data_IF_397170233169
#
_entry.id   IF_397170233169
#
_cell.length_a   1.000
_cell.length_b   1.000
_cell.length_c   1.000
_cell.angle_alpha   90.00
_cell.angle_beta   90.00
_cell.angle_gamma   90.00
#
_symmetry.space_group_name_H-M   'P 1'
#
loop_
_entity.id
_entity.type
_entity.pdbx_description
1 polymer ?
#
# COMPACT_ATOMS: atom_id res chain seq x y z
N UNK A 1 32.26 -1.10 16.53
CA UNK A 1 31.17 0.27 15.87
C UNK A 1 30.13 0.71 16.20
N UNK A 2 29.87 1.83 16.41
CA UNK A 2 28.71 2.18 17.63
C UNK A 2 28.47 2.77 15.96
N UNK A 3 27.12 2.68 15.91
CA UNK A 3 26.13 2.81 14.82
C UNK A 3 25.14 3.98 14.90
N UNK A 4 25.20 4.93 14.43
CA UNK A 4 24.56 6.32 14.90
C UNK A 4 23.17 6.14 13.72
N UNK A 5 22.35 5.50 14.23
CA UNK A 5 21.25 5.31 13.75
C UNK A 5 20.24 7.05 14.14
N UNK A 6 20.40 7.90 13.47
CA UNK A 6 19.61 8.98 13.53
C UNK A 6 17.95 8.95 12.95
N UNK A 7 17.41 8.80 14.18
CA UNK A 7 16.24 8.69 14.27
C UNK A 7 15.47 10.00 14.05
N UNK A 8 14.76 10.64 13.08
CA UNK A 8 14.09 11.86 13.64
C UNK A 8 12.54 12.00 14.00
N UNK A 9 12.27 11.46 14.87
CA UNK A 9 10.95 11.52 15.41
C UNK A 9 10.26 12.67 16.10
N UNK A 10 8.89 12.83 15.22
CA UNK A 10 8.60 14.38 15.39
C UNK A 10 7.21 13.81 15.81
N UNK A 11 6.68 14.22 17.11
CA UNK A 11 5.54 13.88 17.72
C UNK A 11 4.77 15.40 17.97
N UNK A 12 3.75 15.50 17.53
CA UNK A 12 2.39 16.76 17.70
C UNK A 12 1.72 15.83 18.29
N UNK A 13 1.52 16.39 19.13
CA UNK A 13 0.06 15.93 20.12
C UNK A 13 -0.87 17.36 20.18
N UNK A 14 -1.67 17.60 19.69
CA UNK A 14 -2.91 18.33 19.81
C UNK A 14 -4.09 17.88 20.76
N UNK A 15 -4.35 18.09 21.86
CA UNK A 15 -5.57 17.58 22.85
C UNK A 15 -6.53 19.24 23.27
N UNK A 16 -7.42 19.20 22.90
CA UNK A 16 -8.51 20.10 22.81
C UNK A 16 -10.00 20.29 23.09
N UNK A 17 -10.37 20.10 24.38
CA UNK A 17 -11.68 20.16 24.94
C UNK A 17 -12.19 21.48 25.47
N UNK A 18 -13.57 21.28 24.74
CA UNK A 18 -14.26 22.64 24.87
C UNK A 18 -16.04 22.50 25.24
N UNK A 19 -16.35 22.77 25.68
CA UNK A 19 -18.04 23.07 26.07
C UNK A 19 -18.23 24.71 25.60
N UNK A 20 -19.92 24.76 25.25
CA UNK A 20 -20.08 25.95 24.79
C UNK A 20 -21.97 25.84 24.95
N UNK A 21 -22.44 26.46 25.78
CA UNK A 21 -23.78 25.25 26.34
C UNK A 21 -23.93 23.77 26.86
N UNK A 22 -25.20 23.65 26.21
CA UNK A 22 -25.21 21.76 26.12
C UNK A 22 -23.95 21.63 25.18
N UNK A 23 -23.43 21.81 24.48
CA UNK A 23 -23.11 21.27 23.67
C UNK A 23 -20.94 20.94 23.95
N UNK A 24 -20.30 19.79 24.00
CA UNK A 24 -19.41 19.51 24.20
C UNK A 24 -19.00 18.77 23.13
N UNK A 25 -17.48 19.39 23.17
CA UNK A 25 -16.39 18.54 22.12
C UNK A 25 -15.07 18.80 22.46
N UNK A 26 -14.52 17.17 22.01
CA UNK A 26 -13.06 17.02 22.05
C UNK A 26 -12.44 16.76 20.96
N UNK A 27 -10.89 17.34 20.84
CA UNK A 27 -10.48 16.97 19.40
C UNK A 27 -9.23 16.70 19.90
N UNK A 28 -8.76 15.36 19.40
CA UNK A 28 -7.06 14.88 19.66
C UNK A 28 -6.81 14.22 18.79
N UNK A 29 -5.47 15.14 17.87
CA UNK A 29 -4.84 14.93 17.10
C UNK A 29 -3.63 14.71 17.27
N UNK A 30 -2.54 13.41 16.77
CA UNK A 30 -1.19 12.69 17.12
C UNK A 30 -0.93 12.94 15.52
N UNK A 31 0.62 13.22 15.14
CA UNK A 31 1.27 13.30 13.94
C UNK A 31 2.18 12.35 14.59
N UNK A 32 3.58 11.67 13.53
CA UNK A 32 4.52 11.02 13.93
C UNK A 32 4.94 11.14 12.38
N UNK A 33 6.50 11.28 12.35
CA UNK A 33 7.49 10.59 11.29
C UNK A 33 8.60 10.27 11.45
N UNK A 34 8.98 9.21 11.35
CA UNK A 34 10.38 8.28 11.12
C UNK A 34 11.09 8.12 9.88
N UNK A 35 12.34 8.44 9.47
CA UNK A 35 13.03 7.72 9.02
C UNK A 35 14.28 7.38 9.48
N UNK A 36 15.06 6.37 8.86
CA UNK A 36 16.44 5.74 9.37
C UNK A 36 17.40 6.14 8.13
N UNK A 37 18.58 6.71 8.68
CA UNK A 37 19.57 7.36 8.12
C UNK A 37 21.29 7.03 8.18
N UNK A 38 21.23 6.00 7.27
CA UNK A 38 22.90 6.19 7.50
C UNK A 38 23.71 6.69 7.58
N UNK A 39 24.36 6.51 8.52
CA UNK A 39 25.80 8.36 8.21
C UNK A 39 27.00 6.94 8.34
N UNK A 40 27.65 6.14 8.60
CA UNK A 40 28.33 5.24 8.31
C UNK A 40 27.81 3.63 8.71
N UNK A 41 28.56 3.12 7.44
CA UNK A 41 28.46 1.67 7.08
C UNK A 41 30.02 1.27 6.61
N UNK A 42 30.30 0.13 7.39
CA UNK A 42 31.87 -0.46 6.63
C UNK A 42 31.29 -1.25 5.71
N UNK A 43 32.06 -1.21 4.87
CA UNK A 43 32.08 -2.03 3.79
C UNK A 43 33.53 -2.58 2.82
N UNK A 44 33.12 -3.53 2.46
CA UNK A 44 34.43 -4.15 1.31
C UNK A 44 34.29 -3.38 0.58
N UNK A 45 35.48 -3.09 -0.42
CA UNK A 45 35.81 -1.73 -1.66
C UNK A 45 34.74 -2.79 -3.01
N UNK A 46 34.30 -2.04 -3.90
CA UNK A 46 32.98 -2.13 -4.58
C UNK A 46 34.27 -2.92 -6.16
N UNK A 47 33.69 -3.22 -6.98
CA UNK A 47 34.71 -3.96 -8.31
C UNK A 47 34.52 -2.79 -9.26
N UNK A 48 33.79 -2.02 -8.90
CA UNK A 48 33.56 -0.54 -10.20
C UNK A 48 32.66 0.16 -9.71
N UNK A 49 32.62 1.78 -9.93
CA UNK A 49 31.89 2.88 -9.68
C UNK A 49 30.49 3.14 -9.36
N UNK A 50 29.89 2.12 -10.10
CA UNK A 50 28.38 1.83 -10.19
C UNK A 50 27.80 0.74 -9.14
N UNK A 51 28.65 0.18 -9.06
CA UNK A 51 28.40 -0.96 -7.61
C UNK A 51 29.02 -0.11 -6.50
N UNK A 52 29.95 0.55 -6.37
CA UNK A 52 30.36 1.77 -5.31
C UNK A 52 29.27 2.68 -4.89
N UNK A 53 28.83 2.99 -5.98
CA UNK A 53 27.72 3.83 -6.13
C UNK A 53 26.54 3.58 -5.38
N UNK A 54 26.10 2.22 -5.94
CA UNK A 54 24.77 1.41 -5.38
C UNK A 54 24.66 1.01 -4.41
N UNK A 55 26.11 0.43 -3.79
CA UNK A 55 26.21 -0.41 -2.64
C UNK A 55 26.21 0.39 -1.58
N UNK A 56 26.89 1.35 -1.82
CA UNK A 56 27.43 2.61 -0.95
C UNK A 56 25.95 2.97 -0.34
N UNK A 57 25.75 2.67 1.14
CA UNK A 57 24.42 3.38 2.23
C UNK A 57 25.06 4.21 3.08
N UNK A 58 26.53 5.02 2.43
CA UNK A 58 26.69 5.96 3.37
C UNK A 58 25.70 6.95 3.27
N UNK A 59 25.68 8.06 4.38
CA UNK A 59 24.80 9.44 4.09
C UNK A 59 23.70 9.12 2.64
N UNK A 60 23.16 7.72 3.06
CA UNK A 60 21.78 7.55 2.82
C UNK A 60 20.54 7.00 3.45
N UNK A 61 19.21 7.57 3.40
CA UNK A 61 17.97 6.80 4.39
C UNK A 61 18.49 5.14 4.03
N UNK A 62 17.75 4.48 4.63
CA UNK A 62 17.71 3.18 4.63
C UNK A 62 16.97 2.37 3.85
N UNK A 63 15.66 3.19 3.55
CA UNK A 63 14.66 2.53 2.65
C UNK A 63 14.49 2.85 1.63
N UNK A 64 15.68 3.37 0.88
CA UNK A 64 15.50 3.60 -0.64
C UNK A 64 15.28 1.89 -1.27
N UNK A 65 14.92 2.26 -2.22
CA UNK A 65 14.27 0.77 -3.00
C UNK A 65 14.72 1.29 -4.21
N UNK A 66 15.65 0.06 -5.07
CA UNK A 66 16.57 0.05 -5.93
C UNK A 66 15.47 -1.23 -6.73
N UNK A 67 15.49 -0.88 -8.21
CA UNK A 67 14.93 -1.57 -9.20
C UNK A 67 14.54 -0.91 -10.75
N UNK A 68 14.21 -1.18 -11.69
CA UNK A 68 13.84 -1.11 -13.38
C UNK A 68 12.35 0.20 -13.17
N UNK A 69 12.92 1.31 -13.58
CA UNK A 69 11.93 2.08 -14.13
C UNK A 69 10.89 1.20 -15.26
N UNK A 70 9.64 1.06 -15.16
CA UNK A 70 8.93 0.73 -15.95
C UNK A 70 8.16 1.90 -17.11
N UNK A 71 8.62 1.76 -18.17
CA UNK A 71 7.71 2.53 -19.34
C UNK A 71 6.31 2.32 -19.65
N UNK A 72 6.12 1.51 -19.10
CA UNK A 72 4.74 0.74 -19.63
C UNK A 72 4.68 -1.06 -19.89
N UNK A 73 4.12 -1.20 -21.41
CA UNK A 73 3.96 -2.23 -21.56
C UNK A 73 4.28 -2.35 -23.41
N UNK A 74 4.82 -3.52 -23.93
CA UNK A 74 5.12 -3.58 -24.78
C UNK A 74 3.89 -3.71 -25.79
N UNK A 75 3.44 -2.74 -26.87
CA UNK A 75 2.17 -2.76 -27.16
C UNK A 75 2.35 -3.76 -28.86
N UNK A 76 3.57 -3.78 -29.09
CA UNK A 76 3.48 -4.54 -30.60
C UNK A 76 5.05 -5.63 -30.51
N UNK A 77 4.98 -6.84 -31.45
CA UNK A 77 6.31 -7.12 -31.57
C UNK A 77 7.47 -6.70 -32.37
N UNK A 78 6.81 -5.22 -32.80
CA UNK A 78 7.49 -4.15 -34.06
C UNK A 78 8.43 -3.53 -32.93
N UNK A 79 7.79 -2.97 -31.75
CA UNK A 79 8.33 -2.25 -30.81
C UNK A 79 9.32 -3.10 -29.44
N UNK A 80 9.24 -4.65 -29.56
CA UNK A 80 10.04 -5.76 -28.85
C UNK A 80 11.22 -5.14 -29.54
N UNK A 81 11.37 -5.59 -30.69
CA UNK A 81 12.06 -5.60 -31.67
C UNK A 81 13.28 -4.50 -31.89
N UNK A 82 12.58 -3.56 -31.47
CA UNK A 82 13.29 -2.21 -31.71
C UNK A 82 13.67 -1.62 -30.22
N UNK A 83 13.82 -2.33 -29.04
CA UNK A 83 13.92 -2.02 -27.57
C UNK A 83 15.26 -2.90 -27.45
N UNK A 84 15.85 -2.20 -26.38
CA UNK A 84 16.74 -2.72 -25.58
C UNK A 84 16.33 -4.35 -25.35
N UNK A 85 17.99 -5.09 -25.33
CA UNK A 85 17.59 -6.36 -24.57
C UNK A 85 17.23 -6.42 -23.16
N UNK A 86 16.15 -7.11 -22.80
CA UNK A 86 16.01 -7.45 -21.50
C UNK A 86 15.28 -9.21 -21.04
N UNK A 87 15.43 -10.04 -21.99
CA UNK A 87 15.29 -11.14 -21.91
C UNK A 87 16.58 -11.89 -21.20
N UNK A 88 17.79 -11.75 -22.02
CA UNK A 88 18.82 -12.13 -22.26
C UNK A 88 19.20 -12.71 -23.16
N UNK A 89 17.83 -12.89 -24.33
CA UNK A 89 17.96 -13.59 -25.50
C UNK A 89 17.21 -13.06 -26.69
N UNK A 90 17.93 -12.05 -26.60
CA UNK A 90 17.42 -10.87 -27.82
C UNK A 90 15.71 -10.70 -27.76
N UNK A 91 15.41 -10.44 -26.96
CA UNK A 91 14.38 -10.54 -26.72
C UNK A 91 13.03 -11.18 -27.49
N UNK A 92 13.49 -12.48 -27.88
CA UNK A 92 12.75 -13.58 -28.27
C UNK A 92 11.46 -14.62 -27.45
N UNK A 93 11.64 -14.13 -26.11
CA UNK A 93 10.75 -14.44 -25.41
C UNK A 93 10.09 -13.51 -24.76
N UNK A 94 9.94 -12.23 -25.22
CA UNK A 94 8.70 -11.14 -25.07
C UNK A 94 7.42 -11.42 -26.51
N UNK A 95 6.43 -10.80 -25.78
CA UNK A 95 5.42 -10.16 -26.76
C UNK A 95 4.75 -9.20 -26.06
N UNK A 96 3.63 -8.98 -27.03
CA UNK A 96 2.83 -7.60 -26.55
C UNK A 96 2.05 -7.88 -25.13
N UNK A 97 2.41 -6.80 -24.47
CA UNK A 97 1.41 -6.78 -23.02
C UNK A 97 2.68 -6.84 -21.92
N UNK A 98 3.83 -7.47 -22.25
CA UNK A 98 4.79 -7.40 -21.11
C UNK A 98 5.59 -6.27 -20.85
N UNK A 99 6.00 -6.30 -19.70
CA UNK A 99 6.24 -4.79 -19.32
C UNK A 99 8.03 -4.27 -19.97
N UNK A 100 8.04 -3.42 -20.39
CA UNK A 100 9.36 -2.28 -20.92
C UNK A 100 9.80 -1.46 -19.84
N UNK A 101 11.13 -1.58 -19.77
CA UNK A 101 11.57 -1.25 -18.74
C UNK A 101 13.16 -0.28 -19.61
N UNK A 102 12.83 0.69 -18.56
CA UNK A 102 14.03 1.84 -19.15
C UNK A 102 15.49 1.39 -19.00
N UNK A 103 16.08 1.16 -20.32
CA UNK A 103 17.72 1.15 -20.21
C UNK A 103 18.44 2.76 -19.75
N UNK A 104 19.30 2.58 -18.34
CA UNK A 104 19.35 3.33 -17.88
C UNK A 104 20.86 4.24 -17.99
N UNK A 105 21.42 3.26 -18.56
CA UNK A 105 23.16 2.95 -18.87
C UNK A 105 23.68 3.24 -20.32
N UNK A 106 22.46 3.23 -21.07
CA UNK A 106 22.12 3.03 -22.56
C UNK A 106 23.05 1.79 -23.60
N UNK A 107 23.24 0.90 -22.47
CA UNK A 107 24.03 -0.15 -22.82
C UNK A 107 23.40 -1.40 -24.18
N UNK A 108 21.76 -0.76 -24.16
CA UNK A 108 21.50 -1.74 -25.02
C UNK A 108 20.90 -2.98 -24.57
N UNK A 109 21.15 -3.01 -23.61
CA UNK A 109 20.70 -4.37 -22.47
C UNK A 109 20.21 -3.89 -21.10
N UNK A 110 18.53 -4.73 -21.05
CA UNK A 110 18.25 -4.43 -19.55
C UNK A 110 18.69 -4.97 -18.18
N UNK A 111 19.66 -4.78 -17.55
CA UNK A 111 19.97 -5.97 -16.61
C UNK A 111 20.39 -5.04 -15.18
N UNK A 112 20.56 -5.65 -13.71
CA UNK A 112 21.18 -5.02 -13.00
C UNK A 112 22.01 -3.47 -12.60
N UNK A 113 22.45 -3.48 -13.64
CA UNK A 113 23.07 -1.69 -13.97
C UNK A 113 22.17 -0.80 -14.16
N UNK A 114 20.87 -1.17 -14.51
CA UNK A 114 20.01 -0.24 -14.98
C UNK A 114 19.26 -0.05 -13.74
N UNK A 115 19.11 -0.45 -12.60
CA UNK A 115 18.38 -0.63 -11.31
C UNK A 115 18.68 0.79 -10.65
N UNK A 116 17.75 1.45 -10.33
CA UNK A 116 18.11 3.19 -10.50
C UNK A 116 16.87 3.00 -8.79
N UNK A 117 16.78 4.23 -7.82
CA UNK A 117 16.24 4.79 -7.10
C UNK A 117 14.83 4.99 -7.31
N UNK A 118 13.70 3.65 -7.07
CA UNK A 118 12.27 3.78 -7.39
C UNK A 118 11.43 4.25 -6.48
N UNK A 119 11.61 3.91 -5.55
CA UNK A 119 10.99 4.01 -4.68
C UNK A 119 11.09 4.13 -2.93
N UNK A 120 10.50 3.27 -2.04
CA UNK A 120 10.86 3.56 -0.64
C UNK A 120 10.32 2.33 -0.07
N UNK A 121 10.99 1.93 1.46
CA UNK A 121 10.39 0.48 1.79
C UNK A 121 8.61 0.59 2.18
N UNK A 122 8.47 -0.43 2.66
CA UNK A 122 6.85 -1.11 3.09
C UNK A 122 6.54 -0.02 4.49
N UNK A 123 7.78 -0.07 5.19
CA UNK A 123 7.13 0.84 6.79
C UNK A 123 7.15 2.29 6.22
N UNK A 124 5.47 2.47 6.97
CA UNK A 124 5.44 3.76 7.19
C UNK A 124 6.61 4.81 7.44
N UNK A 125 6.51 6.02 6.92
CA UNK A 125 7.60 7.05 7.12
C UNK A 125 6.62 8.42 7.92
N UNK A 126 5.26 7.96 7.91
CA UNK A 126 4.42 8.95 8.71
C UNK A 126 2.90 7.87 9.08
N UNK A 127 2.72 8.47 10.33
CA UNK A 127 1.27 8.02 11.04
C UNK A 127 0.82 9.32 11.40
N UNK A 128 -0.47 9.19 11.47
CA UNK A 128 -1.70 10.41 12.11
C UNK A 128 -2.72 9.85 12.39
N UNK A 129 -3.26 10.49 14.05
CA UNK A 129 -4.77 9.83 14.30
C UNK A 129 -5.62 11.00 14.55
N UNK A 130 -6.63 11.19 14.34
CA UNK A 130 -7.64 12.42 14.66
C UNK A 130 -8.66 11.58 15.17
N UNK A 131 -9.20 11.75 16.73
CA UNK A 131 -10.09 11.46 17.59
C UNK A 131 -10.83 12.73 17.66
N UNK A 132 -12.28 12.70 16.91
CA UNK A 132 -13.17 13.92 17.25
C UNK A 132 -14.19 13.23 18.16
N UNK A 133 -15.06 13.95 19.46
CA UNK A 133 -16.00 13.41 20.08
C UNK A 133 -16.77 14.86 20.34
N UNK A 134 -18.12 14.64 20.10
CA UNK A 134 -19.08 15.64 20.65
C UNK A 134 -19.88 15.12 21.25
N UNK A 135 -21.13 16.28 22.23
CA UNK A 135 -21.96 15.61 23.10
C UNK A 135 -23.15 16.27 23.02
N UNK A 136 -24.34 16.35 22.74
CA UNK A 136 -25.46 17.10 22.86
C UNK A 136 -26.60 17.01 23.26
N UNK A 137 -27.33 17.48 24.49
CA UNK A 137 -28.47 16.66 24.56
C UNK A 137 -28.46 15.40 24.68
N UNK A 138 -27.76 14.70 25.64
CA UNK A 138 -28.04 13.16 25.66
C UNK A 138 -27.45 12.43 24.42
N UNK A 139 -27.12 12.90 23.54
CA UNK A 139 -26.43 12.48 22.08
C UNK A 139 -25.03 12.65 22.36
N UNK A 140 -24.30 11.14 21.61
CA UNK A 140 -22.67 11.70 21.43
C UNK A 140 -22.10 11.04 20.52
N UNK A 141 -21.41 11.53 19.82
CA UNK A 141 -21.21 10.96 18.61
C UNK A 141 -19.61 10.58 19.06
N UNK A 142 -18.72 9.59 18.52
CA UNK A 142 -16.88 9.85 18.59
C UNK A 142 -16.58 8.88 17.10
N UNK A 143 -15.69 9.86 16.52
CA UNK A 143 -15.04 9.37 15.34
C UNK A 143 -13.53 9.32 15.09
N UNK A 144 -13.00 7.97 15.26
CA UNK A 144 -11.65 7.86 15.10
C UNK A 144 -11.00 7.35 13.73
N UNK A 145 -10.19 8.44 13.32
CA UNK A 145 -9.40 8.20 12.19
C UNK A 145 -7.92 8.04 12.50
N UNK A 146 -7.75 6.78 11.39
CA UNK A 146 -5.81 6.70 11.95
C UNK A 146 -5.28 6.67 10.26
N UNK A 147 -4.10 7.00 9.96
CA UNK A 147 -3.96 6.89 8.51
C UNK A 147 -2.46 6.92 9.09
N UNK A 148 -1.43 5.81 7.64
CA UNK A 148 -0.09 6.20 7.69
C UNK A 148 0.21 6.16 5.89
N UNK A 149 1.51 7.26 5.89
CA UNK A 149 1.88 7.39 4.56
C UNK A 149 3.52 7.31 4.30
N UNK A 150 4.07 7.18 3.31
CA UNK A 150 5.18 7.29 2.77
C UNK A 150 5.82 5.99 2.77
N UNK A 151 5.08 5.11 2.52
CA UNK A 151 5.25 3.78 1.98
C UNK A 151 4.70 3.20 0.96
N UNK A 152 5.05 1.83 0.74
CA UNK A 152 4.76 1.16 -0.71
C UNK A 152 4.42 -0.39 -0.35
N UNK A 153 3.83 -0.84 -1.28
CA UNK A 153 4.07 -2.06 -1.24
C UNK A 153 4.51 -2.33 -2.78
N UNK A 154 5.42 -3.75 -2.59
CA UNK A 154 5.49 -5.01 -3.73
C UNK A 154 4.76 -5.31 -4.07
N UNK A 155 4.21 -5.61 -5.06
CA UNK A 155 4.26 -6.96 -5.18
C UNK A 155 4.51 -7.79 -6.03
N UNK A 156 4.70 -8.73 -5.09
CA UNK A 156 5.12 -10.43 -5.43
C UNK A 156 4.18 -11.76 -5.53
N UNK A 157 5.07 -12.49 -5.89
CA UNK A 157 4.30 -14.53 -5.99
C UNK A 157 3.39 -13.89 -6.69
N UNK A 158 1.86 -14.81 -5.58
CA UNK A 158 0.77 -15.12 -6.33
C UNK A 158 0.10 -14.10 -7.01
N UNK A 159 0.51 -12.77 -6.98
CA UNK A 159 -0.72 -11.83 -7.28
C UNK A 159 0.22 -11.12 -8.84
N UNK A 160 1.61 -11.57 -8.62
CA UNK A 160 2.25 -11.46 -10.01
C UNK A 160 2.24 -12.72 -11.17
N UNK A 161 1.81 -14.11 -10.53
CA UNK A 161 2.20 -14.91 -10.95
C UNK A 161 0.95 -15.52 -10.52
N UNK A 162 -0.56 -15.25 -11.57
CA UNK A 162 -1.53 -16.08 -11.18
C UNK A 162 -1.34 -17.97 -11.54
N UNK A 163 -2.17 -18.83 -11.46
CA UNK A 163 -2.16 -19.73 -11.95
C UNK A 163 -0.61 -20.69 -11.27
N UNK A 164 -0.30 -20.27 -10.14
CA UNK A 164 0.95 -20.82 -9.66
C UNK A 164 0.57 -22.24 -9.33
N UNK A 165 1.43 -23.08 -9.41
CA UNK A 165 1.49 -24.38 -9.23
C UNK A 165 1.08 -24.98 -9.83
N UNK A 166 1.65 -25.10 -11.35
CA UNK A 166 1.55 -25.90 -12.14
C UNK A 166 0.19 -25.31 -13.13
N UNK A 167 -0.47 -24.19 -12.96
CA UNK A 167 -1.97 -23.97 -13.05
C UNK A 167 -3.00 -24.71 -12.09
N UNK A 168 -2.53 -24.66 -10.92
CA UNK A 168 -3.47 -25.76 -10.16
C UNK A 168 -4.27 -24.03 -8.94
N UNK A 169 -3.42 -22.93 -9.07
CA UNK A 169 -3.61 -22.15 -8.14
C UNK A 169 -4.87 -20.74 -8.42
N UNK A 170 -5.53 -20.06 -7.95
CA UNK A 170 -6.25 -19.58 -8.47
C UNK A 170 -6.11 -18.17 -8.42
N UNK A 171 -6.97 -17.27 -9.41
CA UNK A 171 -5.91 -16.11 -10.40
C UNK A 171 -7.21 -14.73 -9.21
N UNK A 172 -6.53 -13.87 -9.12
CA UNK A 172 -7.47 -12.64 -8.88
C UNK A 172 -8.21 -12.18 -9.88
N UNK A 173 -9.15 -11.49 -9.46
CA UNK A 173 -10.69 -11.34 -10.76
C UNK A 173 -10.07 -10.01 -11.23
N UNK A 174 -8.48 -9.21 -11.09
CA UNK A 174 -8.31 -8.18 -12.07
C UNK A 174 -7.04 -8.72 -12.73
N UNK A 175 -6.85 -9.72 -13.07
CA UNK A 175 -6.02 -10.66 -14.02
C UNK A 175 -7.66 -10.71 -15.59
N UNK A 176 -8.92 -10.38 -15.32
CA UNK A 176 -9.59 -10.63 -16.22
C UNK A 176 -9.06 -9.47 -17.35
N UNK A 177 -8.94 -7.99 -16.66
CA UNK A 177 -8.26 -6.69 -17.45
C UNK A 177 -6.63 -6.89 -17.27
N UNK A 178 -5.90 -8.09 -18.31
CA UNK A 178 -4.72 -8.02 -18.65
C UNK A 178 -4.73 -8.24 -20.13
N UNK A 179 -3.48 -7.79 -20.79
CA UNK A 179 -2.92 -7.96 -22.40
C UNK A 179 -3.42 -9.38 -22.59
N UNK A 180 -4.19 -9.74 -23.51
CA UNK A 180 -4.43 -11.07 -24.17
C UNK A 180 -5.21 -10.69 -25.40
N UNK A 181 -5.12 -11.79 -26.28
CA UNK A 181 -5.73 -12.00 -27.80
C UNK A 181 -6.94 -12.23 -27.76
N UNK A 182 -7.67 -11.05 -28.79
CA UNK A 182 -8.66 -11.18 -28.94
C UNK A 182 -9.53 -12.76 -28.68
N UNK A 183 -8.97 -13.34 -29.53
CA UNK A 183 -9.17 -15.23 -30.12
C UNK A 183 -8.03 -15.76 -29.23
N UNK A 184 -7.91 -16.52 -28.22
CA UNK A 184 -7.24 -17.02 -27.59
C UNK A 184 -6.75 -18.37 -28.50
N UNK A 185 -7.51 -18.99 -29.38
CA UNK A 185 -7.32 -20.40 -30.24
C UNK A 185 -6.44 -19.50 -31.90
N UNK A 186 -6.60 -18.17 -32.34
CA UNK A 186 -5.67 -18.03 -33.26
C UNK A 186 -4.52 -16.82 -33.10
N UNK A 187 -3.53 -17.39 -33.00
CA UNK A 187 -1.97 -16.73 -32.66
C UNK A 187 -1.74 -15.29 -33.51
N UNK A 188 -2.38 -15.33 -34.88
CA UNK A 188 -2.50 -14.03 -35.14
C UNK A 188 -3.94 -12.80 -35.13
N UNK A 189 -4.79 -13.52 -34.08
CA UNK A 189 -5.42 -12.68 -33.62
C UNK A 189 -5.14 -11.11 -33.05
N UNK A 190 -5.48 -10.36 -33.07
CA UNK A 190 -5.19 -8.92 -32.63
C UNK A 190 -4.78 -8.95 -30.47
N UNK A 191 -3.79 -8.10 -30.49
CA UNK A 191 -3.93 -8.20 -28.70
C UNK A 191 -4.96 -6.63 -28.62
N UNK A 192 -5.38 -7.48 -27.31
CA UNK A 192 -6.27 -6.20 -26.74
C UNK A 192 -5.38 -6.21 -25.32
N UNK A 193 -5.37 -4.65 -25.54
CA UNK A 193 -4.74 -3.93 -24.36
C UNK A 193 -5.69 -4.64 -22.83
N UNK A 194 -4.52 -4.60 -21.62
CA UNK A 194 -5.08 -4.40 -20.01
C UNK A 194 -4.22 -3.91 -19.32
N UNK A 195 -4.75 -3.55 -18.02
CA UNK A 195 -3.69 -3.21 -17.00
C UNK A 195 -2.60 -4.11 -16.50
N UNK A 196 -3.23 -5.22 -16.61
CA UNK A 196 -2.45 -6.11 -16.35
C UNK A 196 -1.60 -6.85 -17.51
N UNK A 197 -0.34 -7.23 -17.28
CA UNK A 197 0.74 -8.02 -18.04
C UNK A 197 0.02 -9.05 -18.48
N UNK A 198 0.81 -9.42 -19.85
CA UNK A 198 -0.06 -10.91 -20.34
C UNK A 198 0.62 -11.60 -19.91
N UNK A 199 -0.47 -12.93 -19.67
CA UNK A 199 -0.14 -14.22 -18.92
C UNK A 199 0.96 -14.81 -19.41
N UNK A 200 1.79 -15.30 -18.22
CA UNK A 200 2.89 -15.86 -18.42
C UNK A 200 3.41 -17.17 -17.26
N UNK A 201 4.40 -18.11 -17.70
CA UNK A 201 4.67 -19.09 -16.96
C UNK A 201 4.73 -18.44 -15.78
N UNK A 202 4.96 -19.37 -14.72
CA UNK A 202 5.16 -18.82 -13.35
C UNK A 202 7.00 -18.76 -13.62
N UNK A 203 7.36 -17.66 -13.09
CA UNK A 203 8.45 -17.27 -12.63
C UNK A 203 9.46 -16.42 -14.02
N UNK A 204 8.41 -15.90 -15.14
CA UNK A 204 9.02 -15.27 -16.25
C UNK A 204 9.44 -13.94 -15.61
N UNK A 205 10.80 -13.92 -15.08
CA UNK A 205 11.29 -12.60 -14.78
C UNK A 205 11.06 -11.12 -15.06
N UNK A 206 10.80 -11.27 -16.55
CA UNK A 206 10.67 -9.86 -17.22
C UNK A 206 9.30 -8.81 -16.70
N UNK A 207 8.49 -9.32 -16.13
CA UNK A 207 6.71 -9.01 -15.44
C UNK A 207 6.73 -9.11 -13.57
N UNK A 208 7.93 -9.27 -13.36
CA UNK A 208 7.86 -9.95 -11.58
C UNK A 208 9.06 -9.15 -11.00
N UNK A 209 10.13 -8.40 -11.71
CA UNK A 209 11.35 -8.01 -11.44
C UNK A 209 10.59 -6.54 -10.55
N UNK A 210 11.75 -6.60 -9.98
CA UNK A 210 11.15 -5.17 -8.48
C UNK A 210 11.26 -3.80 -9.47
N UNK A 211 10.20 -2.75 -9.75
CA UNK A 211 10.09 -1.85 -10.38
C UNK A 211 8.82 -1.07 -10.21
N UNK A 212 8.92 0.17 -11.02
CA UNK A 212 7.83 1.45 -10.54
C UNK A 212 6.57 0.93 -10.92
N UNK A 213 6.38 -0.09 -11.80
CA UNK A 213 5.06 -0.63 -11.64
C UNK A 213 4.78 -2.09 -10.62
N UNK A 214 5.74 -2.74 -10.65
CA UNK A 214 5.44 -3.64 -9.51
C UNK A 214 5.13 -3.11 -8.07
N UNK A 215 5.81 -1.70 -7.56
CA UNK A 215 5.69 -0.92 -6.30
C UNK A 215 4.39 0.21 -6.63
N UNK A 216 3.60 0.06 -5.47
CA UNK A 216 2.18 1.21 -5.41
C UNK A 216 2.38 1.76 -4.24
N UNK A 217 2.19 2.70 -4.02
CA UNK A 217 2.01 3.92 -3.44
C UNK A 217 0.87 3.12 -2.56
N UNK A 218 0.70 3.42 -1.24
CA UNK A 218 0.21 2.55 -0.28
C UNK A 218 -0.33 3.87 1.02
N UNK A 219 -0.22 4.69 0.75
CA UNK A 219 -0.96 5.82 1.87
C UNK A 219 -2.11 5.79 2.29
N UNK A 220 -2.92 5.87 3.30
CA UNK A 220 -4.61 5.77 3.32
C UNK A 220 -4.84 7.20 4.62
N UNK A 221 -6.24 6.97 4.86
CA UNK A 221 -6.71 7.32 6.02
C UNK A 221 -7.97 6.74 5.80
N UNK A 222 -8.31 5.63 7.56
CA UNK A 222 -9.32 5.20 7.99
C UNK A 222 -10.30 5.34 9.07
N UNK A 223 -11.42 5.44 8.90
CA UNK A 223 -12.45 5.62 10.01
C UNK A 223 -12.14 3.92 10.47
N UNK A 224 -11.83 4.24 11.54
CA UNK A 224 -11.18 3.19 12.22
C UNK A 224 -12.60 2.62 13.05
N UNK A 225 -13.26 3.68 14.02
CA UNK A 225 -14.36 3.89 15.15
C UNK A 225 -15.22 5.26 14.39
N UNK A 226 -16.33 4.47 14.34
CA UNK A 226 -17.81 5.54 14.56
C UNK A 226 -18.18 5.20 15.60
N UNK A 227 -18.94 5.85 16.55
CA UNK A 227 -19.95 5.51 17.65
C UNK A 227 -21.03 6.42 17.97
N UNK A 228 -21.90 6.14 17.56
CA UNK A 228 -23.31 7.04 17.96
C UNK A 228 -23.80 6.53 19.22
N UNK A 229 -23.99 7.16 20.28
CA UNK A 229 -24.46 7.30 21.68
C UNK A 229 -25.79 8.01 22.10
N UNK A 230 -26.74 7.42 22.88
CA UNK A 230 -27.87 7.96 23.57
C UNK A 230 -27.85 7.89 24.82
N UNK A 231 -27.41 9.18 25.89
CA UNK A 231 -27.53 8.63 27.73
C UNK A 231 -29.18 9.50 27.45
N UNK A 232 -29.79 8.49 27.88
CA UNK A 232 -31.42 8.91 28.55
C UNK A 232 -30.90 10.12 30.07
N UNK A 233 -32.12 11.00 29.92
CA UNK A 233 -32.30 11.55 30.83
C UNK A 233 -32.30 10.88 32.41
N UNK A 234 -31.41 11.65 33.21
CA UNK A 234 -31.81 10.69 34.34
C UNK A 234 -32.99 10.80 35.22
N UNK A 235 -33.63 11.81 35.48
CA UNK A 235 -34.97 11.65 35.58
C UNK A 235 -36.21 10.77 35.16
N UNK A 236 -35.77 10.43 34.13
CA UNK A 236 -36.80 9.43 33.87
C UNK A 236 -36.47 8.00 34.44
N UNK A 237 -34.90 7.44 34.40
CA UNK A 237 -34.53 6.07 34.47
C UNK A 237 -34.63 6.69 35.68
N UNK A 238 -34.84 7.36 37.12
CA UNK A 238 -34.56 6.97 38.57
C UNK A 238 -36.48 6.39 38.48
N UNK A 239 -37.35 6.56 37.66
CA UNK A 239 -38.64 6.04 38.06
C UNK A 239 -38.68 4.54 37.96
N UNK A 240 -37.90 3.91 37.51
CA UNK A 240 -37.45 2.74 36.99
C UNK A 240 -36.63 1.59 37.74
N UNK A 241 -35.54 2.85 39.04
CA UNK A 241 -34.55 2.40 39.75
C UNK A 241 -33.42 2.03 39.16
N UNK A 242 -33.48 2.34 37.78
CA UNK A 242 -32.27 2.89 36.86
C UNK A 242 -31.40 4.14 37.08
N UNK A 243 -30.13 3.83 37.18
CA UNK A 243 -29.02 5.30 37.71
C UNK A 243 -28.95 6.07 36.30
N UNK A 244 -28.35 4.89 35.25
CA UNK A 244 -27.70 5.50 34.15
C UNK A 244 -27.99 4.48 33.07
N UNK A 245 -28.92 5.03 32.08
CA UNK A 245 -29.10 4.13 30.55
C UNK A 245 -28.09 4.95 29.35
N UNK A 246 -27.33 4.36 28.89
CA UNK A 246 -27.02 4.55 27.44
C UNK A 246 -27.18 3.36 26.85
N UNK A 247 -27.60 3.71 25.43
CA UNK A 247 -27.59 2.85 24.34
C UNK A 247 -26.65 3.48 23.04
N UNK A 248 -26.11 2.76 22.47
CA UNK A 248 -25.26 2.72 21.46
C UNK A 248 -25.23 1.78 20.11
N UNK A 249 -24.71 2.45 19.03
CA UNK A 249 -24.01 1.60 17.95
C UNK A 249 -22.67 2.13 17.60
N UNK A 250 -21.85 1.51 17.16
CA UNK A 250 -20.29 1.44 16.55
C UNK A 250 -20.48 0.43 15.72
N UNK A 251 -19.21 0.89 14.36
CA UNK A 251 -18.73 0.34 13.62
C UNK A 251 -17.21 0.48 13.87
N UNK A 252 -16.57 -0.25 13.22
CA UNK A 252 -14.71 -0.71 12.88
C UNK A 252 -14.53 -0.78 11.84
N UNK A 253 -13.84 -0.41 11.24
CA UNK A 253 -13.16 -0.03 9.71
C UNK A 253 -14.66 0.16 8.68
N UNK A 254 -14.98 1.87 8.79
CA UNK A 254 -16.02 1.57 8.50
C UNK A 254 -15.71 1.86 7.25
N UNK A 255 -14.97 2.81 6.83
CA UNK A 255 -13.94 3.17 5.48
C UNK A 255 -12.78 3.53 5.31
N UNK A 256 -11.86 3.18 4.26
CA UNK A 256 -11.18 3.26 4.11
C UNK A 256 -10.37 4.11 2.73
N UNK A 257 -9.79 5.16 2.65
CA UNK A 257 -9.53 6.88 1.79
C UNK A 257 -8.46 6.29 1.83
N UNK A 258 -8.30 5.77 -0.05
CA UNK A 258 -6.74 5.34 -0.28
C UNK A 258 -6.60 5.41 -1.77
N UNK A 259 -5.59 5.42 -2.27
CA UNK A 259 -5.48 5.83 -3.71
C UNK A 259 -5.95 3.88 -4.11
N UNK A 260 -6.83 4.05 -5.18
CA UNK A 260 -7.95 2.78 -5.63
C UNK A 260 -7.53 2.70 -7.38
N UNK A 261 -6.25 3.35 -7.84
CA UNK A 261 -5.78 2.85 -8.98
C UNK A 261 -5.31 1.70 -9.05
N UNK A 262 -5.62 0.78 -10.42
CA UNK A 262 -5.45 -0.33 -10.89
C UNK A 262 -5.68 -1.27 -9.62
N UNK A 263 -4.74 -2.24 -9.23
CA UNK A 263 -4.38 -3.21 -8.44
C UNK A 263 -4.43 -2.84 -6.75
N UNK A 264 -4.53 -1.39 -6.31
CA UNK A 264 -4.94 -0.76 -5.02
C UNK A 264 -6.35 -1.11 -4.71
N UNK A 265 -7.43 -1.16 -5.73
CA UNK A 265 -9.06 -1.59 -5.61
C UNK A 265 -8.81 -3.23 -4.86
N UNK A 266 -7.67 -3.97 -4.91
CA UNK A 266 -8.19 -5.01 -4.19
C UNK A 266 -6.71 -5.59 -3.07
N UNK A 267 -6.18 -4.55 -2.77
CA UNK A 267 -5.30 -4.55 -1.60
C UNK A 267 -5.77 -3.67 -0.37
N UNK A 268 -6.10 -4.19 0.78
CA UNK A 268 -5.66 -3.30 2.04
C UNK A 268 -4.57 -2.55 2.42
N UNK A 269 -4.55 -1.23 2.28
CA UNK A 269 -3.21 -0.52 2.50
C UNK A 269 -2.48 -0.28 3.69
N UNK A 270 -3.26 -1.10 4.56
CA UNK A 270 -2.69 -1.13 5.73
C UNK A 270 -1.60 -2.54 6.23
N UNK A 271 -2.19 -3.35 4.97
CA UNK A 271 -1.57 -4.77 5.01
C UNK A 271 -0.46 -4.87 4.37
N UNK A 272 0.78 -5.18 4.65
CA UNK A 272 2.18 -5.18 4.07
C UNK A 272 2.14 -6.20 2.85
N UNK A 273 1.17 -7.66 3.50
CA UNK A 273 1.44 -8.81 2.57
C UNK A 273 1.06 -8.90 1.42
N UNK A 274 2.17 -8.44 0.61
CA UNK A 274 2.29 -8.38 -1.18
C UNK A 274 2.00 -9.74 -1.72
N UNK A 275 1.79 -10.89 -1.64
CA UNK A 275 1.32 -12.12 -1.62
C UNK A 275 -0.24 -12.46 -1.85
N UNK A 276 -0.96 -11.59 -1.40
CA UNK A 276 -2.59 -11.64 -1.25
C UNK A 276 -3.10 -12.71 -0.12
N UNK A 277 -1.82 -13.26 0.45
CA UNK A 277 -2.35 -14.63 1.63
C UNK A 277 -2.33 -13.52 2.70
N UNK A 278 -3.71 -12.93 3.00
CA UNK A 278 -3.84 -12.97 4.28
C UNK A 278 -5.79 -12.48 4.06
N UNK A 279 -6.23 -12.67 5.33
CA UNK A 279 -7.39 -12.33 6.18
C UNK A 279 -8.08 -10.76 5.79
N UNK A 280 -9.09 -10.23 4.56
CA UNK A 280 -9.00 -9.14 4.94
C UNK A 280 -10.06 -8.77 5.91
N UNK A 281 -9.55 -7.36 6.58
CA UNK A 281 -9.93 -6.52 7.22
C UNK A 281 -11.62 -6.26 6.90
N UNK A 282 -12.10 -6.50 8.23
CA UNK A 282 -13.63 -6.95 8.46
C UNK A 282 -14.09 -5.61 8.68
N UNK A 283 -15.28 -4.84 8.29
CA UNK A 283 -15.97 -4.24 8.94
C UNK A 283 -17.24 -4.63 9.84
N UNK A 284 -17.21 -4.32 11.17
CA UNK A 284 -17.59 -4.92 12.09
C UNK A 284 -18.59 -3.64 12.49
N UNK A 285 -20.22 -4.17 12.94
CA UNK A 285 -21.19 -3.42 13.27
C UNK A 285 -21.39 -4.23 14.94
N UNK A 286 -21.95 -3.29 15.62
CA UNK A 286 -21.95 -3.77 17.09
C UNK A 286 -23.09 -2.84 17.72
N UNK A 287 -24.03 -3.09 18.49
CA UNK A 287 -24.79 -2.43 19.13
C UNK A 287 -25.01 -2.81 20.89
N UNK A 288 -24.68 -1.74 21.55
CA UNK A 288 -24.60 -2.33 22.95
C UNK A 288 -26.06 -1.36 23.92
N UNK A 289 -25.92 -1.46 25.17
CA UNK A 289 -26.54 -1.15 26.32
C UNK A 289 -25.43 -0.95 27.52
N UNK A 290 -25.32 0.42 27.41
CA UNK A 290 -24.25 0.50 29.27
C UNK A 290 -25.69 1.40 30.41
N UNK A 291 -26.12 -0.15 31.54
CA UNK A 291 -27.00 0.43 32.87
C UNK A 291 -26.24 0.05 33.52
N UNK A 292 -26.36 1.02 34.44
CA UNK A 292 -25.84 1.23 36.08
C UNK A 292 -27.05 1.58 36.77
N UNK A 293 -27.24 0.78 37.94
CA UNK A 293 -28.39 0.24 39.23
C UNK A 293 -27.95 1.26 40.39
#
# INVERSE_FOLDING_TARGET
>A
GKWPILVLIYINNLDHLLSIGDFTYDVKANFSTTRIYNEHVERAASANMYDDWRNNTNNRYKDIQWGKYCLGQFSSYEEILNSPIQDGNGNKSLMPGDLKYEDWNGDGIIDSKDDQPIGHGNTPRMYYGLNLYGSYKGFDLTLFFQGAAGHEIFMTGDFMSPFIQQGLGNGSTIWLDRWHREDPSDPYSEWISGYMPALRPTGFSANTSNSTWTRKKANYLRLKTIEIGYTFPKEWMQKVGIDNLRVYVNSFNTATFTNRDGIMKYMDPENNNNAFRYYPQMRTFNFGVNLTF
#
